data_IF_866790729317
#
_entry.id   IF_866790729317
#
_cell.length_a   1.000
_cell.length_b   1.000
_cell.length_c   1.000
_cell.angle_alpha   90.00
_cell.angle_beta   90.00
_cell.angle_gamma   90.00
#
_symmetry.space_group_name_H-M   'P 1'
#
loop_
_entity.id
_entity.type
_entity.pdbx_description
1 polymer ?
#
# COMPACT_ATOMS: atom_id res chain seq x y z
N UNK A 1 -5.44 -6.41 23.78
CA UNK A 1 -6.77 -7.25 23.10
C UNK A 1 -5.77 -7.62 21.82
N UNK A 2 -5.77 -8.90 21.89
CA UNK A 2 -4.95 -9.05 20.44
C UNK A 2 -6.62 -9.34 19.34
N UNK A 3 -6.28 -9.18 18.28
CA UNK A 3 -7.79 -8.61 17.53
C UNK A 3 -7.61 -10.54 16.63
N UNK A 4 -8.19 -11.05 16.56
CA UNK A 4 -8.43 -12.45 15.78
C UNK A 4 -7.58 -12.65 14.48
N UNK A 5 -7.39 -10.93 14.03
CA UNK A 5 -6.30 -11.16 12.93
C UNK A 5 -5.09 -11.35 13.29
N UNK A 6 -4.46 -10.98 13.81
CA UNK A 6 -3.10 -11.05 14.54
C UNK A 6 -2.60 -12.71 15.01
N UNK A 7 -3.35 -13.61 15.16
CA UNK A 7 -3.79 -14.72 15.76
C UNK A 7 -3.69 -15.43 14.48
N UNK A 8 -4.05 -14.76 12.99
CA UNK A 8 -4.50 -15.46 12.15
C UNK A 8 -3.07 -15.11 11.68
N UNK A 9 -2.06 -13.71 11.57
CA UNK A 9 -0.41 -14.25 10.68
C UNK A 9 0.77 -15.02 11.54
N UNK A 10 0.30 -15.17 12.67
CA UNK A 10 1.16 -16.10 13.58
C UNK A 10 0.79 -17.46 12.79
N UNK A 11 -0.39 -18.54 12.56
CA UNK A 11 -0.66 -19.54 11.92
C UNK A 11 -0.26 -19.44 10.84
N UNK A 12 -0.66 -18.36 9.97
CA UNK A 12 -0.46 -18.33 8.45
C UNK A 12 1.38 -18.49 8.32
N UNK A 13 1.92 -17.51 8.73
CA UNK A 13 3.48 -17.63 8.83
C UNK A 13 4.22 -18.68 8.74
N UNK A 14 3.54 -19.66 10.25
CA UNK A 14 3.84 -20.94 10.15
C UNK A 14 3.53 -22.17 9.18
N UNK A 15 2.57 -22.18 9.32
CA UNK A 15 1.80 -22.76 7.96
C UNK A 15 3.12 -22.87 6.46
N UNK A 16 3.53 -21.52 6.11
CA UNK A 16 4.34 -20.78 5.16
C UNK A 16 5.75 -21.62 5.49
N UNK A 17 6.35 -21.41 6.85
CA UNK A 17 7.28 -22.01 6.83
C UNK A 17 7.53 -23.41 7.13
N UNK A 18 6.32 -24.18 7.53
CA UNK A 18 6.02 -25.71 7.24
C UNK A 18 6.13 -25.85 5.48
N UNK A 19 4.98 -25.48 4.92
CA UNK A 19 5.50 -25.76 3.35
C UNK A 19 6.73 -26.24 2.97
N UNK A 20 7.78 -24.35 3.45
CA UNK A 20 8.85 -24.28 3.10
C UNK A 20 9.48 -25.27 3.04
N UNK A 21 9.82 -25.72 4.28
CA UNK A 21 10.55 -26.97 5.09
C UNK A 21 10.25 -27.79 4.23
N UNK A 22 8.94 -28.94 4.11
CA UNK A 22 8.70 -30.04 3.05
C UNK A 22 8.98 -29.82 1.85
N UNK A 23 8.79 -28.68 1.18
CA UNK A 23 9.23 -28.89 -0.19
C UNK A 23 10.96 -28.85 -0.24
N UNK A 24 11.78 -28.11 0.69
CA UNK A 24 13.18 -28.55 0.46
C UNK A 24 14.09 -29.54 0.88
N UNK A 25 13.00 -30.35 2.05
CA UNK A 25 12.94 -31.63 1.90
C UNK A 25 12.94 -33.11 0.94
N UNK A 26 12.22 -32.17 0.08
CA UNK A 26 12.04 -32.92 -1.43
C UNK A 26 12.41 -32.95 -2.30
N UNK A 27 13.86 -31.50 -1.64
CA UNK A 27 14.73 -31.23 -2.91
C UNK A 27 13.92 -30.39 -4.10
N UNK A 28 12.62 -29.73 -3.61
CA UNK A 28 11.85 -29.05 -4.78
C UNK A 28 12.18 -27.46 -4.50
N UNK A 29 12.31 -26.90 -5.40
CA UNK A 29 12.08 -25.14 -5.33
C UNK A 29 10.84 -24.81 -4.13
N UNK A 30 10.81 -23.64 -3.45
CA UNK A 30 9.54 -22.96 -2.92
C UNK A 30 9.80 -21.49 -3.71
N UNK A 31 8.48 -21.07 -3.70
CA UNK A 31 7.28 -21.73 -3.91
C UNK A 31 6.77 -22.61 -5.32
N UNK A 32 6.09 -23.11 -5.54
CA UNK A 32 6.36 -24.15 -6.84
C UNK A 32 4.20 -24.12 -7.14
N UNK A 33 3.85 -24.07 -8.11
CA UNK A 33 2.20 -23.83 -8.59
C UNK A 33 1.34 -24.79 -7.97
N UNK A 34 2.10 -26.31 -7.00
CA UNK A 34 0.81 -27.02 -6.36
C UNK A 34 0.99 -26.33 -4.83
N UNK A 35 1.53 -25.04 -4.23
CA UNK A 35 1.71 -24.62 -3.27
C UNK A 35 0.73 -23.49 -3.57
N UNK A 36 1.13 -23.14 -4.30
CA UNK A 36 -0.08 -21.50 -4.48
C UNK A 36 -1.29 -22.32 -4.74
N UNK A 37 -1.99 -22.80 -5.30
CA UNK A 37 -2.83 -23.86 -5.90
C UNK A 37 -3.13 -23.87 -3.96
N UNK A 38 -2.63 -24.50 -3.37
CA UNK A 38 -3.12 -25.04 -1.91
C UNK A 38 -3.52 -23.43 -1.03
N UNK A 39 -2.62 -22.81 -0.93
CA UNK A 39 -2.67 -20.90 -0.58
C UNK A 39 -3.94 -20.37 -0.86
N UNK A 40 -4.28 -20.23 -2.53
CA UNK A 40 -5.26 -20.27 -2.84
C UNK A 40 -6.79 -20.94 -2.13
N UNK A 41 -6.27 -22.15 -1.90
CA UNK A 41 -7.63 -22.68 -1.38
C UNK A 41 -7.79 -22.66 0.25
N UNK A 42 -6.68 -22.11 0.80
CA UNK A 42 -6.54 -21.85 2.51
C UNK A 42 -7.13 -20.56 2.32
N UNK A 43 -6.76 -19.53 1.32
CA UNK A 43 -7.51 -18.06 1.36
C UNK A 43 -9.10 -18.21 1.11
N UNK A 44 -9.55 -19.01 0.35
CA UNK A 44 -10.99 -19.28 -0.20
C UNK A 44 -11.54 -19.90 0.95
N UNK A 45 -10.96 -20.40 1.82
CA UNK A 45 -11.48 -21.01 2.88
C UNK A 45 -11.53 -20.48 4.29
N UNK A 46 -10.47 -19.71 4.79
CA UNK A 46 -10.11 -18.82 5.76
C UNK A 46 -10.41 -17.67 5.94
N UNK A 47 -10.04 -17.06 4.61
CA UNK A 47 -9.91 -15.84 4.41
C UNK A 47 -10.97 -15.11 3.68
N UNK A 48 -12.31 -15.90 2.84
CA UNK A 48 -13.03 -15.32 2.20
C UNK A 48 -13.77 -14.37 2.55
N UNK A 49 -14.14 -13.61 3.81
CA UNK A 49 -14.65 -12.90 4.36
C UNK A 49 -13.62 -11.60 4.92
N UNK A 50 -12.54 -11.69 4.95
CA UNK A 50 -11.41 -10.87 5.15
C UNK A 50 -11.31 -9.91 4.32
N UNK A 51 -11.56 -8.69 4.30
CA UNK A 51 -10.94 -7.41 3.47
C UNK A 51 -9.97 -7.70 3.04
N UNK A 52 -9.82 -7.72 1.54
CA UNK A 52 -8.07 -7.49 0.87
C UNK A 52 -7.46 -6.33 1.50
N UNK A 53 -8.22 -5.20 1.31
CA UNK A 53 -7.71 -3.80 1.57
C UNK A 53 -6.93 -3.56 3.14
N UNK A 54 -7.02 -3.93 4.79
CA UNK A 54 -7.29 -3.92 5.27
C UNK A 54 -5.50 -3.25 5.90
N UNK A 55 -4.88 -4.20 4.94
CA UNK A 55 -2.92 -3.56 5.38
C UNK A 55 -2.28 -3.82 4.34
N UNK A 56 -2.50 -3.51 2.93
CA UNK A 56 -1.56 -2.53 1.43
C UNK A 56 -2.06 -1.62 1.92
N UNK A 57 -1.26 -0.77 2.15
CA UNK A 57 -1.02 1.16 2.41
C UNK A 57 -1.12 1.13 1.16
N UNK A 58 -3.21 1.37 0.52
CA UNK A 58 -3.57 1.99 -0.27
C UNK A 58 -3.58 3.50 0.05
N UNK A 59 -3.25 3.85 -1.37
CA UNK A 59 -3.38 5.46 -1.59
C UNK A 59 -4.83 5.83 -1.48
N UNK A 60 -5.06 6.92 -0.67
CA UNK A 60 -6.56 7.38 -0.06
C UNK A 60 -6.81 7.86 -1.69
N UNK A 61 -8.34 7.24 -1.67
CA UNK A 61 -9.28 7.85 -2.70
C UNK A 61 -8.53 9.09 -3.12
N UNK A 62 -8.71 8.52 -4.72
CA UNK A 62 -7.95 10.04 -5.91
C UNK A 62 -8.96 11.42 -5.23
N UNK A 63 -10.17 11.23 -4.74
CA UNK A 63 -10.64 12.06 -4.54
C UNK A 63 -10.10 13.15 -3.32
N UNK A 64 -9.58 12.57 -2.27
CA UNK A 64 -8.40 12.98 -1.15
C UNK A 64 -7.18 13.60 -1.67
N UNK A 65 -6.68 13.01 -2.20
CA UNK A 65 -5.53 13.13 -3.23
C UNK A 65 -6.02 14.66 -3.44
N UNK A 66 -5.99 14.79 -4.18
CA UNK A 66 -6.40 15.95 -4.98
C UNK A 66 -6.58 17.51 -4.41
N UNK A 67 -7.81 16.72 -3.25
CA UNK A 67 -8.14 17.80 -2.18
C UNK A 67 -7.51 18.61 -1.90
N UNK A 68 -5.82 17.70 -1.12
CA UNK A 68 -4.75 17.91 -0.25
C UNK A 68 -3.50 18.50 -1.80
N UNK A 69 -3.50 18.03 -2.42
CA UNK A 69 -2.39 18.35 -3.69
C UNK A 69 -2.59 19.68 -4.42
N UNK A 70 -3.78 20.17 -4.74
CA UNK A 70 -4.32 21.06 -5.54
C UNK A 70 -4.48 22.33 -4.81
N UNK A 71 -4.63 22.60 -3.41
CA UNK A 71 -4.57 23.87 -3.07
C UNK A 71 -3.15 24.01 -2.61
N UNK A 72 -2.08 23.49 -2.31
CA UNK A 72 -0.99 24.10 -2.12
C UNK A 72 -0.21 24.20 -3.53
N UNK A 73 -0.31 23.35 -3.94
CA UNK A 73 0.53 23.90 -5.53
C UNK A 73 -0.05 25.22 -6.52
N UNK A 74 -1.53 25.45 -6.09
CA UNK A 74 -2.38 26.81 -6.76
C UNK A 74 -1.52 27.65 -5.24
N UNK A 75 -1.17 27.74 -4.36
CA UNK A 75 -0.95 28.98 -3.24
C UNK A 75 0.20 29.37 -3.95
N UNK A 76 1.07 27.70 -4.59
CA UNK A 76 2.42 28.52 -4.97
C UNK A 76 2.41 28.98 -5.87
N UNK A 77 2.28 28.93 -7.16
CA UNK A 77 1.71 29.25 -7.88
C UNK A 77 1.26 30.90 -8.08
N UNK A 78 0.23 30.98 -7.28
CA UNK A 78 0.05 32.39 -7.13
C UNK A 78 1.10 33.42 -6.20
N UNK A 79 1.79 32.91 -5.38
CA UNK A 79 2.82 33.80 -4.81
C UNK A 79 3.82 33.81 -5.62
N UNK A 80 4.35 33.12 -6.67
CA UNK A 80 5.63 33.25 -7.46
C UNK A 80 4.85 34.28 -8.05
N UNK A 81 3.93 33.99 -8.73
CA UNK A 81 3.01 34.81 -10.11
C UNK A 81 2.73 36.50 -9.22
N UNK A 82 2.31 36.79 -7.93
CA UNK A 82 2.88 38.16 -7.15
C UNK A 82 3.96 38.61 -6.83
N UNK A 83 5.14 37.39 -6.82
CA UNK A 83 6.26 38.35 -6.51
C UNK A 83 6.75 38.74 -7.75
N UNK A 84 6.88 38.11 -8.86
CA UNK A 84 7.14 38.63 -10.08
C UNK A 84 6.43 39.71 -10.41
N UNK A 85 5.26 39.47 -10.21
CA UNK A 85 4.68 41.10 -10.79
C UNK A 85 4.85 42.09 -9.86
N UNK A 86 5.12 41.85 -8.33
CA UNK A 86 5.63 42.83 -7.24
C UNK A 86 7.17 43.70 -7.90
N UNK A 87 8.11 42.46 -8.29
CA UNK A 87 9.21 42.87 -8.69
C UNK A 87 9.49 43.66 -10.25
N UNK A 88 8.60 43.27 -10.50
CA UNK A 88 8.08 43.94 -12.51
C UNK A 88 7.94 45.56 -11.92
N UNK A 89 6.74 45.59 -10.76
CA UNK A 89 6.34 47.13 -10.43
C UNK A 89 6.92 47.58 -9.83
N UNK A 90 8.08 47.06 -9.20
CA UNK A 90 9.50 47.97 -8.53
C UNK A 90 10.48 48.20 -8.87
N UNK A 91 10.90 47.10 -10.09
CA UNK A 91 11.83 47.85 -10.86
C UNK A 91 11.94 48.17 -11.99
N UNK A 92 10.71 48.68 -12.67
CA UNK A 92 10.29 49.58 -13.42
C UNK A 92 9.49 50.90 -12.54
N UNK A 93 9.77 51.16 -11.76
CA UNK A 93 9.84 52.46 -11.06
C UNK A 93 11.29 52.97 -10.44
N UNK A 94 11.91 53.04 -11.46
CA UNK A 94 13.40 53.79 -11.49
C UNK A 94 13.60 53.92 -12.41
#
# INVERSE_FOLDING_TARGET
MASREDWGRGRYRELADCTRYVIEELGCYWPSTEVDKFFIAVHQHYFRSCPVSGRAARDPPSSILCLLTVPPTLATLLVTALVVWRSKRRGGLV
#
